data_IF_529226273794
#
_entry.id   IF_529226273794
#
_cell.length_a   1.000
_cell.length_b   1.000
_cell.length_c   1.000
_cell.angle_alpha   90.00
_cell.angle_beta   90.00
_cell.angle_gamma   90.00
#
_symmetry.space_group_name_H-M   'P 1'
#
loop_
_entity.id
_entity.type
_entity.pdbx_description
1 polymer ?
#
# COMPACT_ATOMS: atom_id res chain seq x y z
N UNK A 1 -23.50 1.27 6.47
CA UNK A 1 -23.79 2.19 7.13
C UNK A 1 -23.46 3.51 6.16
N UNK A 2 -24.72 4.66 6.36
CA UNK A 2 -24.15 6.22 5.16
C UNK A 2 -23.23 6.63 5.87
N UNK A 3 -22.20 7.28 4.42
CA UNK A 3 -21.14 7.80 4.70
C UNK A 3 -21.39 8.88 6.14
N UNK A 4 -22.27 9.97 5.70
CA UNK A 4 -22.71 11.07 7.11
C UNK A 4 -22.63 10.54 8.35
N UNK A 5 -23.02 9.37 8.48
CA UNK A 5 -23.41 9.06 9.78
C UNK A 5 -21.96 8.39 10.74
N UNK A 6 -21.57 7.44 9.34
CA UNK A 6 -19.95 7.06 10.04
C UNK A 6 -19.16 8.49 10.03
N UNK A 7 -19.23 9.37 9.54
CA UNK A 7 -18.80 11.10 9.61
C UNK A 7 -19.10 11.24 11.20
N UNK A 8 -19.97 11.67 11.40
CA UNK A 8 -20.43 11.86 12.61
C UNK A 8 -20.30 11.55 13.84
N UNK A 9 -20.28 9.74 13.42
CA UNK A 9 -19.87 9.28 15.03
C UNK A 9 -18.23 9.27 15.09
N UNK A 10 -17.73 9.34 13.89
CA UNK A 10 -16.32 9.62 14.34
C UNK A 10 -15.87 10.74 15.21
N UNK A 11 -16.81 12.03 13.97
CA UNK A 11 -16.61 13.24 15.28
C UNK A 11 -16.77 13.37 16.89
N UNK A 12 -17.91 12.77 17.11
CA UNK A 12 -18.15 12.58 18.49
C UNK A 12 -17.28 11.29 19.20
N UNK A 13 -16.80 10.73 18.21
CA UNK A 13 -15.09 9.93 19.12
C UNK A 13 -14.56 10.31 19.40
N UNK A 14 -14.00 11.39 18.58
CA UNK A 14 -12.61 12.41 18.00
C UNK A 14 -12.77 13.35 19.65
N UNK A 15 -13.57 14.06 19.57
CA UNK A 15 -14.26 15.00 20.49
C UNK A 15 -14.24 14.67 21.97
N UNK A 16 -14.58 13.36 22.33
CA UNK A 16 -14.38 12.48 23.42
C UNK A 16 -12.68 11.76 23.49
N UNK A 17 -11.99 11.32 22.61
CA UNK A 17 -10.76 11.06 22.83
C UNK A 17 -10.05 12.61 23.34
N UNK A 18 -10.41 13.43 22.78
CA UNK A 18 -9.88 15.45 23.03
C UNK A 18 -10.17 15.82 24.37
N UNK A 19 -11.45 15.10 24.93
CA UNK A 19 -12.06 15.64 26.56
C UNK A 19 -10.84 14.47 27.78
N UNK A 20 -10.80 13.31 27.09
CA UNK A 20 -10.41 12.19 27.80
C UNK A 20 -9.39 11.33 27.73
N UNK A 21 -8.69 11.52 26.73
CA UNK A 21 -7.15 10.79 26.46
C UNK A 21 -6.08 11.77 26.24
N UNK A 22 -6.37 12.19 25.13
CA UNK A 22 -5.32 13.16 24.40
C UNK A 22 -5.78 14.34 24.04
N UNK A 23 -5.51 15.74 23.99
CA UNK A 23 -5.40 16.95 23.56
C UNK A 23 -5.05 16.64 21.77
N UNK A 24 -6.00 17.03 21.04
CA UNK A 24 -6.54 16.99 19.90
C UNK A 24 -6.02 18.71 19.22
N UNK A 25 -4.69 19.14 19.75
CA UNK A 25 -4.81 20.62 19.63
C UNK A 25 -4.86 20.80 18.17
N UNK A 26 -4.83 20.32 17.56
CA UNK A 26 -5.24 20.25 15.60
C UNK A 26 -6.26 20.72 14.92
N UNK A 27 -7.40 20.08 16.14
CA UNK A 27 -8.95 20.30 15.64
C UNK A 27 -9.25 21.38 16.38
N UNK A 28 -9.47 22.92 16.46
CA UNK A 28 -9.91 24.24 16.66
C UNK A 28 -10.72 24.58 16.56
N UNK A 29 -11.80 23.52 15.52
CA UNK A 29 -13.14 24.15 14.98
C UNK A 29 -14.17 22.77 14.52
N UNK A 30 -15.34 22.45 14.11
CA UNK A 30 -16.25 21.73 14.22
C UNK A 30 -15.74 21.33 12.39
N UNK A 31 -15.52 22.40 11.79
CA UNK A 31 -14.35 22.20 10.33
C UNK A 31 -13.76 20.94 10.42
N UNK A 32 -12.62 21.17 11.20
CA UNK A 32 -11.44 20.27 11.41
C UNK A 32 -11.58 18.95 11.85
N UNK A 33 -12.87 18.77 12.90
CA UNK A 33 -13.33 17.91 13.13
C UNK A 33 -13.83 16.69 12.09
N UNK A 34 -14.88 17.64 11.30
CA UNK A 34 -15.39 17.10 10.25
C UNK A 34 -14.74 16.37 8.79
N UNK A 35 -13.84 17.53 8.91
CA UNK A 35 -12.69 17.02 7.52
C UNK A 35 -12.00 15.73 7.85
N UNK A 36 -11.14 15.57 8.98
CA UNK A 36 -10.38 14.51 9.67
C UNK A 36 -11.42 13.55 9.25
N UNK A 37 -12.51 13.39 10.46
CA UNK A 37 -13.45 12.47 10.08
C UNK A 37 -14.00 11.89 8.85
N UNK A 38 -13.70 13.01 7.75
CA UNK A 38 -14.19 11.94 6.04
C UNK A 38 -12.87 11.67 5.97
N UNK A 39 -11.83 12.23 6.01
CA UNK A 39 -10.82 11.43 5.73
C UNK A 39 -10.62 9.86 5.98
N UNK A 40 -11.00 9.56 7.72
CA UNK A 40 -10.54 8.93 8.42
C UNK A 40 -12.04 7.87 7.83
N UNK A 41 -12.93 8.12 7.40
CA UNK A 41 -14.17 7.65 6.58
C UNK A 41 -13.82 7.26 4.97
N UNK A 42 -12.72 8.29 4.26
CA UNK A 42 -12.43 7.32 3.01
C UNK A 42 -11.41 6.53 2.91
N UNK A 43 -10.69 6.33 4.12
CA UNK A 43 -9.69 5.37 4.30
C UNK A 43 -10.13 4.04 4.60
N UNK A 44 -11.19 4.28 5.78
CA UNK A 44 -11.92 2.91 6.05
C UNK A 44 -12.67 1.92 4.70
N UNK A 45 -13.23 3.29 4.12
CA UNK A 45 -13.99 2.64 3.03
C UNK A 45 -12.78 2.08 1.95
N UNK A 46 -11.81 2.53 1.36
CA UNK A 46 -10.93 1.91 0.35
C UNK A 46 -10.06 0.92 1.22
N UNK A 47 -10.16 0.57 2.71
CA UNK A 47 -9.50 -0.72 3.34
C UNK A 47 -10.69 -1.99 2.94
N UNK A 48 -11.92 -1.72 3.47
CA UNK A 48 -13.64 -2.59 2.44
C UNK A 48 -13.39 -3.35 1.19
N UNK A 49 -13.23 -1.84 0.27
CA UNK A 49 -13.25 -2.25 -0.98
C UNK A 49 -12.73 -3.17 -1.83
N UNK A 50 -10.86 -3.19 -1.34
CA UNK A 50 -10.21 -4.39 -1.55
C UNK A 50 -10.76 -5.49 -1.03
N UNK A 51 -10.51 -5.62 0.37
CA UNK A 51 -11.69 -6.65 1.36
C UNK A 51 -12.40 -7.25 0.23
N UNK A 52 -13.50 -6.29 -0.16
CA UNK A 52 -15.03 -7.06 -0.48
C UNK A 52 -14.41 -7.45 -2.07
N UNK A 53 -13.50 -6.92 -2.92
CA UNK A 53 -12.79 -7.32 -4.40
C UNK A 53 -12.43 -8.37 -3.90
N UNK A 54 -11.55 -9.03 -2.92
CA UNK A 54 -10.57 -10.16 -2.80
C UNK A 54 -11.33 -11.39 -2.47
N UNK A 55 -12.32 -10.89 -0.88
CA UNK A 55 -13.15 -11.87 -0.43
C UNK A 55 -14.88 -12.61 -0.76
N UNK A 56 -15.40 -11.45 -2.32
CA UNK A 56 -16.37 -11.84 -2.58
C UNK A 56 -16.30 -12.37 -3.23
N UNK A 57 -17.54 -13.56 -2.75
CA UNK A 57 -18.09 -14.64 -3.29
C UNK A 57 -18.63 -14.73 -4.77
N UNK A 58 -19.16 -13.29 -5.40
CA UNK A 58 -19.25 -13.11 -6.73
C UNK A 58 -18.12 -13.50 -8.20
N UNK A 59 -18.57 -14.10 -8.76
CA UNK A 59 -17.57 -14.24 -9.90
C UNK A 59 -16.78 -12.94 -10.82
N UNK A 60 -15.46 -13.28 -10.71
CA UNK A 60 -15.04 -12.15 -11.11
C UNK A 60 -13.97 -12.64 -12.52
N UNK A 61 -14.41 -11.88 -13.47
CA UNK A 61 -14.20 -12.86 -15.04
C UNK A 61 -12.63 -13.15 -15.38
N UNK A 62 -12.69 -14.05 -15.65
CA UNK A 62 -11.33 -14.42 -15.71
C UNK A 62 -10.43 -13.34 -16.55
N UNK A 63 -11.08 -12.88 -17.17
CA UNK A 63 -10.08 -11.44 -18.25
C UNK A 63 -9.36 -11.02 -17.57
N UNK A 64 -9.44 -10.46 -16.04
CA UNK A 64 -8.48 -9.79 -15.43
C UNK A 64 -7.40 -10.64 -14.72
N UNK A 65 -7.13 -11.52 -15.52
CA UNK A 65 -5.93 -12.42 -14.98
C UNK A 65 -4.93 -11.89 -17.07
N UNK A 66 -5.89 -11.68 -17.72
CA UNK A 66 -5.00 -11.55 -19.10
C UNK A 66 -4.55 -9.92 -18.97
N UNK A 67 -3.06 -9.82 -19.51
CA UNK A 67 -2.33 -8.36 -18.92
C UNK A 67 -2.29 -7.39 -20.16
N UNK A 68 -3.25 -8.28 -21.51
CA UNK A 68 -3.67 -7.55 -22.72
C UNK A 68 -4.71 -7.33 -22.42
N UNK A 69 -6.12 -7.31 -21.71
CA UNK A 69 -7.23 -7.12 -21.85
C UNK A 69 -7.38 -5.74 -21.18
N UNK A 70 -8.56 -5.08 -21.37
CA UNK A 70 -9.25 -3.76 -21.00
C UNK A 70 -9.92 -3.91 -19.84
N UNK A 71 -10.01 -5.30 -19.59
CA UNK A 71 -9.86 -5.61 -17.82
C UNK A 71 -9.32 -6.01 -16.88
N UNK A 72 -7.86 -6.03 -17.59
CA UNK A 72 -6.39 -6.36 -16.57
C UNK A 72 -6.60 -5.62 -15.14
N UNK A 73 -6.56 -6.77 -13.64
CA UNK A 73 -6.55 -5.70 -12.74
C UNK A 73 -5.80 -6.52 -11.93
N UNK A 74 -4.29 -6.31 -11.87
CA UNK A 74 -3.35 -6.99 -10.69
C UNK A 74 -3.93 -7.57 -9.48
N UNK A 75 -4.56 -6.64 -8.84
CA UNK A 75 -5.42 -7.16 -7.45
C UNK A 75 -6.27 -8.05 -7.68
N UNK A 76 -7.06 -7.94 -8.85
CA UNK A 76 -8.51 -8.93 -8.69
C UNK A 76 -7.83 -10.18 -9.62
N UNK A 77 -6.74 -10.30 -10.31
CA UNK A 77 -5.94 -11.20 -11.09
C UNK A 77 -5.13 -12.03 -9.88
N UNK A 78 -4.67 -11.51 -8.86
CA UNK A 78 -4.00 -11.80 -7.54
C UNK A 78 -4.82 -12.80 -6.95
N UNK A 79 -6.19 -12.57 -6.65
CA UNK A 79 -7.18 -12.97 -6.35
C UNK A 79 -7.41 -14.54 -6.85
N UNK A 80 -7.48 -14.36 -8.65
CA UNK A 80 -7.99 -15.57 -9.27
C UNK A 80 -7.00 -16.57 -9.09
N UNK A 81 -5.53 -16.38 -8.90
CA UNK A 81 -4.40 -17.36 -8.77
C UNK A 81 -4.32 -17.71 -7.39
N UNK A 82 -4.82 -16.91 -6.15
CA UNK A 82 -5.36 -17.17 -4.73
C UNK A 82 -6.26 -18.42 -4.76
N UNK A 83 -7.42 -18.07 -5.37
CA UNK A 83 -8.71 -19.20 -5.31
C UNK A 83 -8.20 -20.62 -6.38
N UNK A 84 -6.94 -20.21 -7.57
CA UNK A 84 -6.66 -21.57 -8.13
C UNK A 84 -5.16 -22.49 -7.31
N UNK A 85 -5.13 -21.52 -6.47
CA UNK A 85 -3.49 -22.63 -5.52
C UNK A 85 -2.52 -21.71 -6.19
N UNK A 86 -2.36 -21.02 -6.22
CA UNK A 86 -1.20 -20.51 -7.20
C UNK A 86 -0.93 -19.01 -6.19
N UNK A 87 -0.26 -19.47 -5.33
CA UNK A 87 -0.10 -18.39 -4.03
C UNK A 87 1.21 -17.22 -4.37
N UNK A 88 2.33 -17.69 -4.90
CA UNK A 88 3.05 -17.12 -5.37
C UNK A 88 3.04 -16.28 -6.34
N UNK A 89 2.42 -16.60 -7.70
CA UNK A 89 1.81 -15.47 -8.77
C UNK A 89 0.85 -14.09 -7.91
N UNK A 90 0.22 -14.99 -6.95
CA UNK A 90 -0.56 -14.04 -6.22
C UNK A 90 0.35 -13.09 -5.52
N UNK A 91 0.85 -13.33 -5.03
CA UNK A 91 1.92 -12.29 -4.26
C UNK A 91 2.59 -11.89 -5.17
N UNK A 92 3.13 -12.16 -6.14
CA UNK A 92 3.99 -11.40 -7.40
C UNK A 92 2.99 -10.11 -7.87
N UNK A 93 1.73 -10.24 -8.18
CA UNK A 93 1.17 -9.25 -8.45
C UNK A 93 0.33 -8.43 -7.79
N UNK A 94 0.61 -8.77 -6.24
CA UNK A 94 0.20 -7.54 -5.66
C UNK A 94 1.54 -6.99 -5.33
N UNK A 95 3.07 -7.67 -5.19
CA UNK A 95 4.00 -6.89 -5.48
C UNK A 95 4.25 -5.79 -6.72
N UNK A 96 3.91 -6.21 -7.93
CA UNK A 96 3.25 -5.58 -9.22
C UNK A 96 2.75 -4.69 -8.75
N UNK A 97 1.73 -4.97 -8.31
CA UNK A 97 0.41 -3.09 -8.38
C UNK A 97 1.27 -2.02 -7.33
N UNK A 98 1.92 -2.91 -6.12
CA UNK A 98 2.57 -2.10 -5.39
C UNK A 98 3.27 -1.42 -6.03
N UNK A 99 4.46 -1.70 -6.66
CA UNK A 99 5.44 -1.11 -6.99
C UNK A 99 5.21 0.38 -8.03
N UNK A 100 4.29 -0.49 -9.19
CA UNK A 100 3.59 0.55 -10.47
C UNK A 100 2.79 1.37 -9.60
N UNK A 101 2.24 0.96 -8.72
CA UNK A 101 0.58 2.08 -8.28
C UNK A 101 -0.19 2.19 -9.57
N UNK A 102 -1.50 2.38 -9.10
CA UNK A 102 -2.64 2.71 -10.22
C UNK A 102 -2.60 4.13 -10.36
N UNK A 103 -2.51 4.49 -12.07
CA UNK A 103 -2.58 5.88 -12.11
C UNK A 103 -3.73 6.27 -12.47
N UNK A 104 -3.81 7.58 -11.93
CA UNK A 104 -5.37 8.00 -12.42
C UNK A 104 -6.02 7.85 -13.95
N UNK A 105 -5.07 8.44 -14.78
CA UNK A 105 -4.72 8.63 -16.27
C UNK A 105 -4.72 7.03 -16.98
N UNK A 106 -3.46 6.38 -16.96
CA UNK A 106 -3.18 5.48 -17.88
C UNK A 106 -3.41 4.21 -16.96
N UNK A 107 -4.52 4.02 -15.31
CA UNK A 107 -4.90 3.08 -14.55
C UNK A 107 -3.62 2.10 -14.37
N UNK A 108 -3.87 0.78 -14.91
CA UNK A 108 -2.81 -0.38 -14.55
C UNK A 108 -2.12 -0.59 -15.94
N UNK A 109 -2.37 0.50 -17.06
CA UNK A 109 -1.30 -0.08 -18.17
C UNK A 109 0.05 -0.14 -18.50
N UNK A 110 0.68 0.74 -17.57
CA UNK A 110 2.43 0.32 -17.21
C UNK A 110 2.97 -1.11 -16.04
N UNK A 111 1.69 -1.65 -15.11
CA UNK A 111 1.49 -2.96 -15.05
C UNK A 111 1.79 -3.80 -15.92
N UNK A 112 0.72 -3.55 -16.59
CA UNK A 112 -0.40 -4.46 -18.21
C UNK A 112 1.39 -4.87 -18.67
N UNK A 113 1.58 -3.57 -19.30
CA UNK A 113 2.60 -3.47 -20.50
C UNK A 113 4.35 -4.08 -19.84
N UNK A 114 4.67 -4.27 -18.72
CA UNK A 114 5.78 -4.65 -18.01
C UNK A 114 5.31 -6.04 -17.51
N UNK A 115 3.96 -6.45 -16.98
CA UNK A 115 3.70 -8.06 -16.80
C UNK A 115 3.97 -8.74 -18.19
N UNK A 116 3.17 -7.88 -19.20
CA UNK A 116 2.67 -8.71 -20.68
C UNK A 116 3.98 -8.78 -21.96
N UNK A 117 5.13 -8.01 -21.10
CA UNK A 117 6.44 -7.92 -22.31
C UNK A 117 5.97 -7.15 -23.27
N UNK A 118 5.13 -6.27 -23.14
CA UNK A 118 4.44 -5.29 -24.17
C UNK A 118 3.54 -6.27 -24.99
N UNK A 119 3.01 -7.39 -25.08
CA UNK A 119 2.02 -8.20 -25.36
C UNK A 119 2.68 -9.34 -26.17
N UNK A 120 4.33 -9.47 -25.53
CA UNK A 120 4.95 -10.84 -26.52
C UNK A 120 4.96 -12.26 -25.26
N UNK A 121 5.17 -11.40 -23.95
CA UNK A 121 5.12 -12.45 -23.43
C UNK A 121 5.02 -12.35 -21.70
N UNK A 122 4.02 -13.30 -21.06
CA UNK A 122 4.03 -12.76 -19.61
C UNK A 122 5.04 -13.31 -18.80
N UNK A 123 5.52 -12.50 -17.91
CA UNK A 123 6.62 -12.68 -16.61
C UNK A 123 5.87 -12.84 -15.63
N UNK A 124 5.34 -13.96 -15.89
CA UNK A 124 4.96 -14.71 -14.63
C UNK A 124 6.13 -14.64 -13.46
N UNK A 125 5.57 -15.49 -12.13
CA UNK A 125 6.62 -15.63 -11.10
C UNK A 125 7.32 -16.60 -10.89
N UNK A 126 6.96 -17.71 -12.02
CA UNK A 126 7.79 -19.35 -12.41
C UNK A 126 8.53 -18.79 -13.35
N UNK A 127 8.22 -17.57 -14.46
CA UNK A 127 8.87 -17.50 -15.51
C UNK A 127 10.74 -16.43 -14.94
N UNK A 128 9.57 -15.51 -14.04
CA UNK A 128 11.14 -14.51 -13.70
C UNK A 128 11.83 -15.10 -12.55
N UNK A 129 11.65 -16.15 -12.13
CA UNK A 129 12.70 -16.83 -11.09
C UNK A 129 13.40 -17.88 -11.68
N UNK A 130 12.81 -18.31 -12.64
CA UNK A 130 13.39 -19.33 -13.90
C UNK A 130 14.53 -19.01 -14.43
N UNK A 131 14.39 -17.91 -15.41
CA UNK A 131 15.53 -17.23 -16.28
C UNK A 131 14.89 -16.05 -15.78
N UNK A 132 15.52 -15.32 -15.01
CA UNK A 132 15.56 -13.72 -14.73
C UNK A 132 16.55 -13.37 -15.96
N UNK A 133 17.36 -13.61 -16.41
CA UNK A 133 18.13 -13.11 -17.35
C UNK A 133 17.49 -12.44 -19.00
N UNK A 134 16.45 -13.31 -19.25
CA UNK A 134 15.78 -13.42 -20.19
C UNK A 134 15.09 -11.79 -20.09
N UNK A 135 14.21 -11.50 -18.70
CA UNK A 135 13.71 -10.63 -17.99
C UNK A 135 14.55 -9.18 -18.57
N UNK A 136 16.19 -9.35 -17.98
CA UNK A 136 16.75 -8.24 -17.67
C UNK A 136 16.90 -8.02 -19.21
N UNK A 137 17.28 -8.58 -20.47
CA UNK A 137 17.60 -8.80 -21.82
C UNK A 137 15.96 -7.86 -22.62
N UNK A 138 15.26 -8.87 -22.19
CA UNK A 138 13.88 -7.79 -22.76
C UNK A 138 13.66 -6.43 -22.15
N UNK A 139 13.82 -6.38 -20.75
CA UNK A 139 13.74 -5.17 -20.39
C UNK A 139 14.31 -4.05 -20.88
N UNK A 140 15.89 -4.50 -21.25
CA UNK A 140 16.94 -3.74 -22.05
C UNK A 140 16.96 -3.26 -23.27
N UNK A 141 16.11 -3.97 -24.14
CA UNK A 141 15.93 -3.55 -25.41
C UNK A 141 14.72 -2.78 -25.69
N UNK A 142 13.56 -2.86 -24.79
CA UNK A 142 12.41 -2.43 -24.76
C UNK A 142 12.57 -1.19 -24.13
N UNK A 143 13.14 -0.84 -22.97
CA UNK A 143 12.91 0.25 -22.05
C UNK A 143 13.55 1.64 -22.76
N UNK A 144 13.84 1.91 -23.80
CA UNK A 144 13.89 3.09 -24.45
C UNK A 144 12.10 3.43 -24.99
N UNK A 145 11.63 2.04 -25.60
CA UNK A 145 9.95 2.57 -25.92
C UNK A 145 9.22 2.72 -24.63
N UNK A 146 9.29 2.29 -23.78
CA UNK A 146 8.52 2.52 -22.59
C UNK A 146 9.04 3.76 -22.28
N UNK A 147 10.51 4.37 -21.91
CA UNK A 147 10.32 5.84 -21.72
C UNK A 147 9.71 6.57 -23.01
N UNK A 148 9.57 6.72 -24.22
CA UNK A 148 9.23 7.45 -25.49
C UNK A 148 7.83 7.19 -24.89
N UNK A 149 7.05 6.01 -24.94
CA UNK A 149 5.79 6.47 -24.49
C UNK A 149 5.62 6.59 -22.64
N UNK A 150 6.43 7.71 -22.19
CA UNK A 150 5.69 7.26 -20.58
C UNK A 150 4.77 8.32 -20.61
N UNK A 151 3.98 9.23 -21.45
CA UNK A 151 2.63 9.90 -21.21
C UNK A 151 1.63 8.88 -21.20
N UNK A 152 1.56 7.56 -22.31
CA UNK A 152 0.56 6.40 -21.58
C UNK A 152 1.11 5.22 -20.39
N UNK A 153 2.28 5.41 -19.81
CA UNK A 153 2.65 4.33 -19.02
C UNK A 153 3.33 5.49 -17.82
N UNK A 154 2.32 5.23 -16.53
CA UNK A 154 3.01 6.06 -15.70
C UNK A 154 3.00 5.43 -14.73
N UNK A 155 3.76 5.72 -12.74
CA UNK A 155 3.17 5.32 -12.15
C UNK A 155 2.20 6.03 -11.40
N UNK A 156 1.77 5.34 -10.29
CA UNK A 156 0.80 6.06 -9.35
C UNK A 156 1.14 7.22 -8.59
N UNK A 157 0.34 7.89 -7.63
CA UNK A 157 1.35 8.99 -7.07
C UNK A 157 1.86 8.93 -6.17
N UNK A 158 1.84 7.28 -5.36
CA UNK A 158 3.14 6.70 -4.18
C UNK A 158 4.08 6.37 -5.08
N UNK A 159 4.27 6.15 -6.11
CA UNK A 159 5.40 5.71 -6.69
C UNK A 159 5.99 6.93 -8.60
N UNK A 160 5.75 8.13 -8.11
CA UNK A 160 5.75 8.85 -9.17
C UNK A 160 7.23 9.75 -9.06
N UNK A 161 8.12 9.38 -8.28
CA UNK A 161 9.45 9.13 -8.29
C UNK A 161 10.42 7.75 -8.71
N UNK A 162 9.68 6.79 -8.87
CA UNK A 162 10.32 5.73 -9.78
C UNK A 162 10.65 5.68 -11.25
N UNK A 163 11.49 4.90 -11.84
CA UNK A 163 12.25 5.75 -13.35
C UNK A 163 12.40 4.23 -14.19
N UNK A 164 11.60 4.49 -15.46
CA UNK A 164 11.69 3.39 -16.29
C UNK A 164 13.31 3.24 -16.72
N UNK A 165 14.10 3.94 -16.75
CA UNK A 165 15.43 3.67 -17.41
C UNK A 165 16.24 2.63 -17.04
N UNK A 166 16.42 2.00 -17.73
CA UNK A 166 17.27 0.52 -17.46
C UNK A 166 18.51 1.13 -17.00
N UNK A 167 19.09 1.75 -17.11
CA UNK A 167 20.67 2.14 -16.27
C UNK A 167 20.45 2.99 -15.21
N UNK A 168 19.55 3.12 -14.75
CA UNK A 168 19.17 3.50 -13.34
C UNK A 168 19.74 2.77 -12.29
N UNK A 169 20.34 3.15 -11.01
CA UNK A 169 20.66 2.63 -9.47
C UNK A 169 18.97 1.83 -9.22
N UNK A 170 18.35 2.32 -9.51
CA UNK A 170 16.79 1.62 -9.28
C UNK A 170 15.85 1.33 -10.36
N UNK A 171 16.18 0.99 -11.69
CA UNK A 171 16.08 0.04 -12.43
C UNK A 171 14.62 -0.82 -11.95
N UNK A 172 13.90 -1.17 -13.10
CA UNK A 172 12.73 -2.08 -12.76
C UNK A 172 13.44 -3.87 -12.90
N UNK A 173 14.59 -4.05 -13.58
CA UNK A 173 15.30 -5.40 -13.51
C UNK A 173 15.93 -5.31 -11.98
N UNK A 174 16.68 -4.39 -11.36
CA UNK A 174 17.20 -4.33 -10.34
C UNK A 174 16.19 -4.48 -8.73
N UNK A 175 15.05 -3.68 -9.03
CA UNK A 175 13.90 -4.01 -8.29
C UNK A 175 13.53 -5.35 -8.18
N UNK A 176 12.99 -5.89 -9.32
CA UNK A 176 12.32 -7.32 -9.09
C UNK A 176 13.75 -8.28 -8.65
N UNK A 177 14.85 -8.14 -9.33
CA UNK A 177 16.35 -9.16 -8.62
C UNK A 177 16.35 -8.89 -7.11
N UNK A 178 15.96 -7.55 -7.09
CA UNK A 178 16.18 -7.29 -5.75
C UNK A 178 14.63 -8.17 -4.84
N UNK A 179 13.98 -8.07 -5.11
CA UNK A 179 12.50 -8.83 -4.43
C UNK A 179 12.82 -10.20 -4.92
N UNK A 180 13.03 -10.38 -5.46
CA UNK A 180 13.14 -12.30 -5.67
C UNK A 180 14.20 -12.82 -4.77
N UNK A 181 14.99 -11.91 -4.81
CA UNK A 181 16.42 -11.64 -3.39
C UNK A 181 15.65 -12.43 -2.05
N UNK A 182 15.20 -11.17 -1.87
CA UNK A 182 13.83 -11.29 -0.81
C UNK A 182 13.49 -12.08 -0.65
N UNK A 183 12.49 -12.86 -0.85
CA UNK A 183 11.89 -13.99 -1.49
C UNK A 183 12.53 -15.27 -0.82
N UNK A 184 13.59 -14.93 -1.44
CA UNK A 184 14.75 -16.31 -1.35
C UNK A 184 14.87 -17.11 -2.12
N UNK A 185 15.72 -18.38 -1.58
CA UNK A 185 16.19 -19.42 -2.72
C UNK A 185 14.89 -20.31 -2.84
N UNK A 186 14.53 -20.68 -1.87
CA UNK A 186 13.05 -21.31 -2.62
C UNK A 186 12.27 -20.86 -3.30
N UNK A 187 11.96 -19.45 -3.93
CA UNK A 187 11.24 -18.98 -4.75
C UNK A 187 9.63 -19.23 -4.33
N UNK A 188 9.51 -19.23 -2.90
CA UNK A 188 8.61 -19.40 -2.21
C UNK A 188 8.05 -18.20 -1.42
N UNK A 189 7.16 -17.39 -1.43
CA UNK A 189 6.28 -16.67 -0.63
C UNK A 189 5.89 -17.22 0.76
N UNK A 190 5.40 -18.29 0.47
CA UNK A 190 4.89 -19.00 1.70
C UNK A 190 6.16 -19.39 2.62
N UNK A 191 7.05 -20.34 2.06
CA UNK A 191 8.02 -20.28 2.84
C UNK A 191 8.84 -19.35 3.82
N UNK A 192 9.16 -18.45 2.60
CA UNK A 192 9.79 -16.78 3.20
C UNK A 192 8.85 -16.23 4.18
N UNK A 193 7.46 -16.17 4.75
CA UNK A 193 6.30 -15.70 5.32
C UNK A 193 6.26 -16.44 6.51
N UNK A 194 6.39 -18.28 6.10
CA UNK A 194 6.79 -19.31 7.62
C UNK A 194 8.38 -18.75 8.93
N UNK A 195 8.90 -18.80 7.78
CA UNK A 195 10.41 -18.10 8.15
C UNK A 195 10.05 -17.09 8.99
N UNK A 196 9.61 -15.79 8.62
CA UNK A 196 9.13 -15.25 9.22
C UNK A 196 8.14 -14.80 10.46
N UNK A 197 7.15 -16.22 10.37
CA UNK A 197 6.00 -16.72 11.29
C UNK A 197 7.09 -17.35 12.54
N UNK A 198 8.46 -18.27 12.35
CA UNK A 198 8.86 -18.80 13.52
C UNK A 198 9.35 -18.06 14.54
N UNK A 199 9.31 -16.28 14.01
CA UNK A 199 10.00 -15.35 14.94
C UNK A 199 9.30 -14.64 15.40
N UNK A 200 7.93 -14.37 14.51
CA UNK A 200 6.92 -13.21 14.74
C UNK A 200 5.58 -14.20 15.17
N UNK A 201 5.44 -14.27 16.70
CA UNK A 201 4.44 -14.89 16.90
C UNK A 201 2.90 -14.16 17.04
N UNK A 202 2.68 -12.80 16.61
CA UNK A 202 1.90 -12.02 16.12
C UNK A 202 1.83 -11.21 15.02
N UNK A 203 0.78 -11.01 14.36
CA UNK A 203 0.58 -10.24 12.92
C UNK A 203 1.42 -8.76 12.84
N UNK A 204 1.45 -8.52 14.22
CA UNK A 204 1.93 -7.00 14.47
C UNK A 204 3.96 -7.33 14.29
N UNK A 205 4.48 -8.41 15.13
CA UNK A 205 5.86 -8.40 14.72
C UNK A 205 6.20 -9.03 13.10
N UNK A 206 4.64 -9.84 12.91
CA UNK A 206 5.46 -10.29 11.77
C UNK A 206 5.42 -9.03 10.59
N UNK A 207 4.57 -8.14 10.76
CA UNK A 207 4.62 -6.74 9.76
C UNK A 207 6.24 -5.97 9.90
N UNK A 208 6.45 -6.28 11.65
CA UNK A 208 7.51 -5.27 11.67
C UNK A 208 8.82 -6.06 11.04
N UNK A 209 8.74 -7.30 11.53
CA UNK A 209 9.97 -8.29 10.70
C UNK A 209 9.94 -8.41 9.20
N UNK A 210 8.85 -8.56 8.51
CA UNK A 210 8.77 -8.22 7.07
C UNK A 210 9.23 -7.16 6.89
N UNK A 211 8.81 -5.88 7.30
CA UNK A 211 9.18 -4.30 6.98
C UNK A 211 10.35 -3.78 6.88
N UNK A 212 11.37 -4.65 8.40
CA UNK A 212 12.71 -4.55 8.32
C UNK A 212 13.28 -5.43 7.25
N UNK A 213 13.02 -6.51 7.12
CA UNK A 213 13.80 -7.86 5.66
C UNK A 213 13.41 -7.01 4.71
N UNK A 214 12.06 -5.89 4.63
CA UNK A 214 12.24 -6.01 2.89
C UNK A 214 12.93 -4.36 2.50
N UNK A 215 14.16 -3.79 3.85
CA UNK A 215 15.47 -3.02 3.25
C UNK A 215 16.26 -3.68 2.35
N UNK A 216 16.17 -4.94 2.15
CA UNK A 216 16.95 -5.79 0.79
C UNK A 216 16.11 -5.22 -0.13
N UNK A 217 14.83 -4.82 -0.19
CA UNK A 217 14.30 -4.58 -1.61
C UNK A 217 14.24 -3.28 -2.41
N UNK A 218 15.07 -2.96 -3.64
CA UNK A 218 15.45 -1.48 -4.01
C UNK A 218 13.89 -1.17 -4.28
N UNK A 219 14.40 0.63 -4.08
CA UNK A 219 12.66 1.23 -4.75
C UNK A 219 11.67 0.61 -3.64
N UNK A 220 11.45 0.09 -2.83
CA UNK A 220 10.91 -0.11 -1.41
C UNK A 220 11.32 0.56 -0.29
N UNK A 221 11.09 1.93 -0.08
CA UNK A 221 10.81 2.73 0.74
C UNK A 221 10.01 2.87 1.89
N UNK A 222 9.70 3.57 2.80
CA UNK A 222 8.82 2.98 3.60
C UNK A 222 7.67 2.74 3.70
N UNK A 223 6.67 3.89 2.56
CA UNK A 223 5.43 3.87 1.85
C UNK A 223 5.02 2.80 1.08
N UNK A 224 6.43 2.40 0.33
CA UNK A 224 6.40 0.62 -0.14
C UNK A 224 5.94 -0.40 0.60
N UNK A 225 6.33 -0.39 1.30
CA UNK A 225 7.04 -1.53 2.14
C UNK A 225 5.43 -1.54 2.95
N UNK A 226 5.41 -0.48 3.12
CA UNK A 226 3.99 -0.05 4.21
C UNK A 226 2.67 -0.86 3.68
N UNK A 227 2.47 -0.23 1.91
CA UNK A 227 1.52 -0.71 1.10
C UNK A 227 1.62 -1.92 0.77
N UNK A 228 2.81 -2.60 0.62
CA UNK A 228 2.62 -3.66 -0.07
C UNK A 228 2.24 -4.79 1.00
N UNK A 229 2.70 -4.66 2.30
CA UNK A 229 2.27 -5.52 3.64
C UNK A 229 0.72 -5.29 3.77
N UNK A 230 0.15 -4.21 3.89
CA UNK A 230 -1.43 -4.15 3.95
C UNK A 230 -1.87 -4.65 2.59
N UNK A 231 -1.55 -4.20 1.59
CA UNK A 231 -1.97 -5.11 0.57
C UNK A 231 -1.98 -6.46 0.63
N UNK A 232 -1.07 -7.57 1.06
CA UNK A 232 -0.96 -9.01 1.30
C UNK A 232 -1.97 -9.18 2.45
N UNK A 233 -2.53 -7.88 3.70
CA UNK A 233 -3.79 -8.19 4.29
C UNK A 233 -4.81 -8.05 4.05
N UNK A 234 -5.39 -7.57 2.89
CA UNK A 234 -6.33 -6.94 2.37
C UNK A 234 -6.44 -7.94 1.71
N UNK A 235 -5.50 -8.49 0.68
CA UNK A 235 -5.94 -9.83 0.00
C UNK A 235 -5.75 -11.02 0.16
N UNK A 236 -5.67 -11.08 1.68
CA UNK A 236 -5.71 -11.78 2.15
C UNK A 236 -4.77 -13.36 1.89
N UNK A 237 -3.81 -12.54 1.88
CA UNK A 237 -2.32 -13.68 1.31
C UNK A 237 -1.27 -13.36 2.52
N UNK A 238 -1.24 -12.45 3.15
CA UNK A 238 -0.87 -12.82 4.55
C UNK A 238 -1.57 -12.19 5.67
N UNK A 239 -1.54 -12.63 7.19
CA UNK A 239 -2.22 -12.42 8.24
C UNK A 239 -0.84 -11.03 8.86
N UNK A 240 -0.93 -10.60 8.54
CA UNK A 240 -0.07 -9.25 9.23
C UNK A 240 -0.56 -7.83 9.49
N UNK A 241 -0.34 -6.91 10.15
CA UNK A 241 -0.92 -6.38 11.10
C UNK A 241 0.33 -4.30 11.89
N UNK A 242 -0.29 -3.77 10.99
CA UNK A 242 0.69 -2.29 11.60
C UNK A 242 0.66 -2.20 12.87
N UNK A 243 1.75 -2.29 13.77
CA UNK A 243 1.61 -1.86 14.60
C UNK A 243 1.41 0.01 15.26
N UNK A 244 2.19 0.36 14.38
CA UNK A 244 2.24 1.72 14.33
C UNK A 244 2.63 2.31 12.82
N UNK A 245 2.50 3.67 12.72
CA UNK A 245 3.06 4.35 11.02
C UNK A 245 4.02 4.13 10.92
N UNK A 246 5.43 3.62 11.46
CA UNK A 246 6.82 3.82 10.63
C UNK A 246 7.19 5.67 10.48
N UNK A 247 6.67 6.03 11.36
CA UNK A 247 6.98 8.06 11.08
C UNK A 247 8.17 8.20 10.90
N UNK A 248 9.25 7.12 11.33
CA UNK A 248 10.52 7.98 11.34
C UNK A 248 10.94 7.71 9.80
N UNK A 249 11.07 8.81 8.94
CA UNK A 249 12.01 9.01 7.79
C UNK A 249 10.29 9.12 7.10
N UNK A 250 9.35 9.27 7.33
CA UNK A 250 7.90 9.38 6.91
C UNK A 250 7.89 11.52 7.23
N UNK A 251 7.44 11.72 6.00
CA UNK A 251 7.25 13.51 5.92
C UNK A 251 5.44 13.61 5.72
N UNK A 252 4.73 13.40 5.00
CA UNK A 252 3.12 13.25 5.39
C UNK A 252 2.47 12.34 6.75
N UNK A 253 2.81 11.98 7.10
CA UNK A 253 2.15 10.87 8.17
C UNK A 253 2.66 11.94 9.44
N UNK A 254 3.96 12.23 9.47
CA UNK A 254 4.94 12.70 10.77
C UNK A 254 3.85 14.16 10.74
N UNK A 255 3.59 14.72 9.86
CA UNK A 255 3.80 16.34 9.74
C UNK A 255 2.00 16.18 10.38
N UNK A 256 0.86 15.24 9.50
CA UNK A 256 -0.06 15.10 10.34
C UNK A 256 -0.46 14.87 11.57
N UNK A 257 0.46 13.63 11.84
CA UNK A 257 0.59 13.63 13.43
C UNK A 257 1.01 14.76 14.32
N UNK A 258 1.63 15.50 14.30
CA UNK A 258 2.09 17.09 14.87
C UNK A 258 1.32 18.00 14.56
N UNK A 259 0.66 18.04 13.40
CA UNK A 259 -0.51 18.86 13.84
C UNK A 259 -1.58 18.45 14.17
N UNK A 260 -1.77 17.15 14.48
CA UNK A 260 -3.42 16.92 15.29
C UNK A 260 -2.66 16.92 16.58
N UNK A 261 -1.95 16.64 16.99
CA UNK A 261 -1.42 16.49 18.62
C UNK A 261 -0.55 17.89 19.47
N UNK A 262 -0.38 18.80 18.48
CA UNK A 262 0.57 19.93 18.59
C UNK A 262 0.53 21.03 18.00
N UNK A 263 -0.73 20.82 17.41
CA UNK A 263 -1.18 22.29 16.55
C UNK A 263 -0.25 22.70 15.54
N UNK A 264 1.36 21.98 15.56
CA UNK A 264 1.94 22.45 14.71
C UNK A 264 2.69 21.14 13.86
N UNK A 265 2.89 21.78 12.40
CA UNK A 265 3.37 20.52 11.35
C UNK A 265 5.28 20.44 11.43
N UNK A 266 6.10 21.43 11.93
CA UNK A 266 7.22 20.97 12.35
C UNK A 266 7.67 20.77 13.37
N UNK A 267 7.01 21.36 14.73
CA UNK A 267 7.57 20.74 16.25
C UNK A 267 6.50 20.25 16.71
N UNK A 268 6.64 19.29 18.14
CA UNK A 268 5.84 18.40 18.40
C UNK A 268 6.80 17.76 19.23
N UNK A 269 5.84 16.59 19.73
CA UNK A 269 6.29 15.37 20.56
C UNK A 269 7.18 14.40 19.78
N UNK A 270 8.12 14.01 20.68
CA UNK A 270 8.74 13.13 20.17
C UNK A 270 8.04 11.29 19.05
N UNK A 271 8.35 10.96 18.11
CA UNK A 271 8.03 9.62 17.39
C UNK A 271 7.54 8.67 18.48
N UNK A 272 8.22 8.70 19.39
CA UNK A 272 7.86 7.54 20.67
C UNK A 272 6.43 7.87 21.58
N UNK A 273 6.09 9.02 21.76
CA UNK A 273 5.25 9.84 22.28
C UNK A 273 3.98 9.86 21.20
N UNK A 274 4.66 10.08 19.84
CA UNK A 274 3.23 10.14 18.92
C UNK A 274 3.08 8.52 18.46
N UNK A 275 3.85 7.90 18.68
CA UNK A 275 3.30 6.29 18.25
C UNK A 275 2.52 6.03 19.91
N UNK A 276 2.64 6.25 21.04
CA UNK A 276 1.39 5.91 21.86
C UNK A 276 0.49 6.61 21.80
N UNK A 277 0.11 7.92 21.56
CA UNK A 277 -1.27 8.65 21.01
C UNK A 277 -1.71 8.10 20.03
N UNK A 278 -1.28 7.58 18.65
CA UNK A 278 -1.86 7.06 17.94
C UNK A 278 -2.46 5.89 17.89
N UNK A 279 -1.57 4.47 19.04
CA UNK A 279 -1.95 3.34 19.29
C UNK A 279 -3.73 3.88 20.10
N UNK A 280 -3.52 4.89 21.12
CA UNK A 280 -5.08 4.93 21.66
C UNK A 280 -5.52 5.60 20.81
N UNK A 281 -5.42 6.33 20.04
CA UNK A 281 -6.29 6.98 18.92
C UNK A 281 -6.71 5.87 17.63
N UNK A 282 -6.42 4.87 17.61
CA UNK A 282 -6.33 3.85 17.01
C UNK A 282 -7.66 2.79 17.64
N UNK A 283 -8.03 2.91 18.41
CA UNK A 283 -8.88 2.23 19.60
C UNK A 283 -10.54 2.51 19.13
N UNK A 284 -10.61 3.72 18.60
CA UNK A 284 -11.69 4.65 18.83
C UNK A 284 -12.30 4.29 16.75
N UNK A 285 -11.86 3.86 16.16
CA UNK A 285 -11.58 3.46 15.11
C UNK A 285 -13.04 2.24 14.71
N UNK A 286 -13.93 2.68 14.09
CA UNK A 286 -14.89 1.80 13.97
C UNK A 286 -14.44 0.44 13.14
N UNK A 287 -13.16 -0.38 12.98
CA UNK A 287 -12.68 -1.22 11.79
C UNK A 287 -11.66 -2.26 13.06
N UNK A 288 -11.65 -3.14 12.93
CA UNK A 288 -10.99 -4.19 13.36
C UNK A 288 -9.62 -4.76 13.00
N UNK A 289 -9.24 -4.38 11.90
CA UNK A 289 -7.57 -4.31 11.49
C UNK A 289 -7.38 -3.47 10.81
N UNK A 290 -6.09 -3.02 10.15
CA UNK A 290 -5.19 -2.00 9.83
C UNK A 290 -5.99 -0.57 10.00
N UNK A 291 -5.82 -0.56 11.14
CA UNK A 291 -6.28 1.15 11.84
C UNK A 291 -4.87 1.48 11.93
N UNK A 292 -3.86 1.17 11.90
CA UNK A 292 -2.95 1.97 11.80
C UNK A 292 -2.56 2.43 10.24
N UNK A 293 -3.05 2.19 9.18
CA UNK A 293 -3.59 2.52 7.83
C UNK A 293 -4.50 3.48 7.55
N UNK A 294 -5.48 3.16 8.21
CA UNK A 294 -6.83 4.12 8.34
C UNK A 294 -6.00 5.33 8.60
N UNK A 295 -5.31 5.34 9.81
CA UNK A 295 -4.75 6.44 10.64
C UNK A 295 -3.39 7.43 9.56
N UNK A 296 -2.76 6.54 8.98
CA UNK A 296 -1.51 7.30 8.02
C UNK A 296 -1.96 7.85 6.81
N UNK A 297 -3.53 7.08 6.32
CA UNK A 297 -3.74 7.80 5.07
C UNK A 297 -4.86 8.83 5.44
N UNK A 298 -5.55 8.90 6.38
CA UNK A 298 -6.12 10.23 6.84
C UNK A 298 -5.47 11.13 7.35
N UNK A 299 -4.55 11.00 8.00
CA UNK A 299 -3.49 11.90 8.44
C UNK A 299 -2.66 12.86 7.50
N UNK A 300 -2.54 12.37 6.33
CA UNK A 300 -1.88 12.36 5.92
C UNK A 300 -2.14 12.98 4.79
N UNK A 301 -3.45 13.37 4.44
CA UNK A 301 -4.63 13.85 3.69
C UNK A 301 -4.61 15.34 4.41
N UNK A 302 -5.42 14.74 5.49
CA UNK A 302 -6.17 16.04 6.32
C UNK A 302 -5.16 16.86 6.29
N UNK A 303 -3.90 16.72 6.69
CA UNK A 303 -2.79 17.99 6.71
C UNK A 303 -2.84 18.90 5.47
N UNK A 304 -2.80 18.55 4.89
CA UNK A 304 -3.10 19.00 3.49
C UNK A 304 -4.02 19.93 3.27
N UNK A 305 -5.06 19.85 4.24
CA UNK A 305 -6.37 21.17 4.05
C UNK A 305 -6.95 20.75 5.01
N UNK A 306 -6.85 20.72 6.28
CA UNK A 306 -7.30 20.53 7.51
C UNK A 306 -8.81 20.90 7.97
N UNK A 307 -8.99 21.94 7.21
CA UNK A 307 -10.20 23.08 7.36
C UNK A 307 -11.42 22.57 5.56
N UNK A 308 -10.64 22.05 4.59
CA UNK A 308 -11.30 21.66 3.40
C UNK A 308 -11.38 20.07 2.89
N UNK A 309 -12.17 19.40 3.38
CA UNK A 309 -12.46 18.10 2.48
C UNK A 309 -12.46 17.83 1.28
N UNK A 310 -11.14 17.12 0.92
CA UNK A 310 -10.38 16.81 -0.11
C UNK A 310 -10.80 15.11 -0.47
N UNK A 311 -11.51 14.85 -1.56
CA UNK A 311 -11.71 13.35 -1.53
C UNK A 311 -10.50 12.44 -2.06
N UNK A 312 -10.36 11.81 -1.39
CA UNK A 312 -8.89 10.65 -1.72
C UNK A 312 -9.37 9.27 -2.20
N UNK A 313 -9.73 8.99 -3.76
CA UNK A 313 -9.67 8.08 -4.34
C UNK A 313 -8.75 7.26 -4.28
N UNK A 314 -7.66 7.60 -4.17
CA UNK A 314 -6.30 7.00 -4.38
C UNK A 314 -6.16 6.97 -5.67
#
# INVERSE_FOLDING_TARGET
MRRHNLAHNLVLSLKNFNRSEYSLNGLSSDEHYMTLAMQLVDSIRRIEFVKVISNSSKPVSPYRTEPNSDLFDPIRAARLHYESGNYDEACWLIFLATHFGKNIKTKWKLCSDIYSGLGTDIWTWDKITENFGAFEMWYENNSLELIRGSTQRQYGNHRKYETLKYNSRRSIPKVFQSYINFIGQTRSHEARFEEAKMIAQTPELLFEVLYSNMRSVISFGRTAKFDYLTMLKKTNLLDVEPNHLFLRNSTGPIKGCRLLFSNNIGSGDSIEVLNKKLSSLATILPINYLRMQVLEDALCNWQKSPDSYRYFGG
#
